data_IF_103063457478
#
_entry.id   IF_103063457478
#
_cell.length_a   1.000
_cell.length_b   1.000
_cell.length_c   1.000
_cell.angle_alpha   90.00
_cell.angle_beta   90.00
_cell.angle_gamma   90.00
#
_symmetry.space_group_name_H-M   'P 1'
#
loop_
_entity.id
_entity.type
_entity.pdbx_description
1 polymer ?
#
# COMPACT_ATOMS: atom_id res chain seq x y z
N UNK A 1 -26.30 -18.95 10.15
CA UNK A 1 -25.35 -17.79 9.41
C UNK A 1 -24.24 -17.80 10.46
N UNK A 2 -23.14 -17.78 10.48
CA UNK A 2 -22.05 -17.58 11.06
C UNK A 2 -21.27 -16.30 10.78
N UNK A 3 -21.27 -15.29 11.33
CA UNK A 3 -20.28 -14.10 10.64
C UNK A 3 -18.86 -14.14 11.17
N UNK A 4 -17.63 -13.47 10.74
CA UNK A 4 -16.73 -13.73 10.97
C UNK A 4 -15.35 -13.02 10.81
N UNK A 5 -15.05 -12.12 11.82
CA UNK A 5 -14.23 -11.12 11.30
C UNK A 5 -12.59 -11.26 11.76
N UNK A 6 -12.04 -10.96 10.72
CA UNK A 6 -10.28 -11.43 10.74
C UNK A 6 -9.54 -10.12 10.52
N UNK A 7 -8.84 -9.56 11.54
CA UNK A 7 -8.29 -8.17 11.76
C UNK A 7 -7.10 -8.41 12.75
N UNK A 8 -5.81 -7.80 12.79
CA UNK A 8 -4.44 -7.45 13.37
C UNK A 8 -4.31 -9.16 14.04
N UNK A 9 -4.13 -9.74 12.94
CA UNK A 9 -4.08 -11.45 12.92
C UNK A 9 -5.03 -12.33 13.73
N UNK A 10 -6.29 -11.66 14.80
CA UNK A 10 -7.44 -12.20 15.12
C UNK A 10 -8.06 -13.01 14.16
N UNK A 11 -8.98 -13.71 14.63
CA UNK A 11 -10.40 -14.77 14.48
C UNK A 11 -11.06 -14.29 15.26
N UNK A 12 -12.39 -13.68 15.01
CA UNK A 12 -13.60 -13.68 15.87
C UNK A 12 -14.82 -13.92 15.61
N UNK A 13 -15.59 -14.61 15.89
CA UNK A 13 -17.13 -14.88 15.81
C UNK A 13 -18.07 -13.79 16.00
N UNK A 14 -18.78 -13.28 15.14
CA UNK A 14 -19.42 -11.80 15.54
C UNK A 14 -21.09 -12.36 16.06
N UNK A 15 -21.26 -11.50 16.85
CA UNK A 15 -22.63 -11.62 17.78
C UNK A 15 -23.11 -10.80 16.71
N UNK A 16 -22.68 -8.99 16.86
CA UNK A 16 -23.42 -8.69 15.61
C UNK A 16 -22.54 -7.79 14.05
N UNK A 17 -23.28 -7.59 13.84
CA UNK A 17 -22.57 -6.67 12.09
C UNK A 17 -23.36 -6.05 11.21
N UNK A 18 -22.99 -4.53 11.84
CA UNK A 18 -24.14 -3.93 10.66
C UNK A 18 -23.12 -2.59 9.91
N UNK A 19 -23.22 -2.49 8.89
CA UNK A 19 -22.69 -1.26 8.29
C UNK A 19 -23.42 -0.28 7.84
N UNK A 20 -23.17 1.26 8.43
CA UNK A 20 -24.43 2.08 7.67
C UNK A 20 -23.57 2.93 6.50
N UNK A 21 -24.48 3.18 5.51
CA UNK A 21 -24.06 4.13 4.78
C UNK A 21 -25.30 5.49 4.48
N UNK A 22 -24.76 6.58 4.72
CA UNK A 22 -25.22 7.84 4.53
C UNK A 22 -25.23 8.48 2.69
N UNK A 23 -26.09 8.85 2.80
CA UNK A 23 -26.05 10.14 2.00
C UNK A 23 -26.57 11.47 2.66
N UNK A 24 -26.23 12.55 2.17
CA UNK A 24 -26.76 13.85 2.51
C UNK A 24 -27.59 14.01 1.48
N UNK A 25 -28.93 14.23 1.70
CA UNK A 25 -29.93 14.77 1.32
C UNK A 25 -31.08 16.44 1.38
N UNK A 26 -30.73 17.00 0.42
CA UNK A 26 -31.79 18.54 0.34
C UNK A 26 -33.07 18.64 1.42
N UNK A 27 -33.33 19.42 1.71
CA UNK A 27 -34.48 19.77 2.35
C UNK A 27 -35.82 19.06 1.76
N UNK A 28 -35.78 18.90 0.68
CA UNK A 28 -36.50 18.78 -0.69
C UNK A 28 -36.70 17.13 -0.67
N UNK A 29 -35.74 16.12 0.27
CA UNK A 29 -35.24 14.94 -0.13
C UNK A 29 -34.30 14.32 -1.16
N UNK A 30 -34.10 15.18 -1.76
CA UNK A 30 -33.09 14.79 -3.09
C UNK A 30 -31.80 14.30 -2.69
N UNK A 31 -31.24 13.46 -3.20
CA UNK A 31 -29.53 13.04 -2.87
C UNK A 31 -28.75 14.59 -3.17
N UNK A 32 -27.97 15.09 -2.11
CA UNK A 32 -26.98 16.06 -2.59
C UNK A 32 -25.50 15.50 -3.48
N UNK A 33 -25.24 15.05 -2.34
CA UNK A 33 -23.99 13.75 -2.79
C UNK A 33 -24.00 12.41 -3.30
N UNK A 34 -23.00 11.94 -3.62
CA UNK A 34 -22.66 10.64 -3.62
C UNK A 34 -22.74 10.03 -2.04
N UNK A 35 -22.55 9.09 -1.97
CA UNK A 35 -22.87 7.90 -0.38
C UNK A 35 -21.15 8.48 0.19
N UNK A 36 -21.13 9.26 1.48
CA UNK A 36 -20.54 10.29 1.84
C UNK A 36 -19.43 9.50 2.56
N UNK A 37 -18.35 9.66 2.01
CA UNK A 37 -16.94 8.48 3.06
C UNK A 37 -17.01 8.79 4.71
N UNK A 38 -16.98 7.46 5.20
CA UNK A 38 -16.56 6.81 6.50
C UNK A 38 -18.82 6.08 6.65
N UNK A 39 -17.68 4.71 6.00
CA UNK A 39 -18.33 3.87 6.67
C UNK A 39 -18.51 3.15 7.90
N UNK A 40 -19.67 3.38 8.15
CA UNK A 40 -19.56 2.84 10.17
C UNK A 40 -19.45 1.55 10.05
N UNK A 41 -18.51 0.76 10.78
CA UNK A 41 -19.15 -0.40 10.56
C UNK A 41 -18.97 -0.90 12.62
N UNK A 42 -20.22 -1.81 12.85
CA UNK A 42 -20.56 -1.91 13.70
C UNK A 42 -20.36 -3.45 14.20
N UNK A 43 -19.77 -3.46 14.75
CA UNK A 43 -19.52 -4.87 15.59
C UNK A 43 -19.66 -5.26 16.96
N UNK A 44 -19.92 -6.50 17.18
CA UNK A 44 -19.49 -6.85 18.61
C UNK A 44 -19.37 -8.53 18.96
N UNK A 45 -18.64 -8.70 19.43
CA UNK A 45 -18.05 -10.43 19.91
C UNK A 45 -17.41 -10.41 21.54
N UNK A 46 -17.58 -11.77 21.42
CA UNK A 46 -17.03 -12.39 23.19
C UNK A 46 -15.72 -12.01 23.17
N UNK A 47 -15.14 -11.12 24.31
CA UNK A 47 -13.69 -11.40 24.29
C UNK A 47 -13.11 -12.42 24.69
N UNK A 48 -12.06 -13.04 24.17
CA UNK A 48 -11.25 -14.32 24.06
C UNK A 48 -9.86 -13.42 24.55
N UNK A 49 -8.90 -14.46 25.03
CA UNK A 49 -7.37 -14.73 25.62
C UNK A 49 -6.86 -13.61 24.49
N UNK A 50 -6.05 -12.60 24.37
CA UNK A 50 -5.53 -12.36 23.50
C UNK A 50 -5.56 -10.80 23.33
N UNK A 51 -7.36 -10.65 23.57
CA UNK A 51 -8.39 -9.34 22.59
C UNK A 51 -7.95 -7.90 23.39
N UNK A 52 -6.52 -8.57 24.19
CA UNK A 52 -5.93 -6.78 23.91
C UNK A 52 -5.63 -5.62 23.08
N UNK A 53 -5.14 -6.31 22.25
CA UNK A 53 -5.07 -5.88 20.62
C UNK A 53 -6.07 -5.39 20.40
N UNK A 54 -7.20 -5.26 20.21
CA UNK A 54 -8.74 -4.66 19.91
C UNK A 54 -8.50 -3.22 20.48
N UNK A 55 -8.24 -3.34 22.17
CA UNK A 55 -8.03 -1.87 22.80
C UNK A 55 -7.00 -1.03 22.51
N UNK A 56 -5.84 -1.78 22.53
CA UNK A 56 -4.30 -1.93 21.86
C UNK A 56 -4.61 -0.49 20.40
N UNK A 57 -5.01 -1.51 19.41
CA UNK A 57 -5.83 -0.76 18.60
C UNK A 57 -5.68 0.80 18.43
N UNK A 58 -6.94 0.50 19.26
CA UNK A 58 -7.85 2.31 19.52
C UNK A 58 -6.63 3.31 20.00
N UNK A 59 -6.26 2.58 21.41
CA UNK A 59 -5.25 3.49 22.15
C UNK A 59 -3.49 4.05 21.64
N UNK A 60 -2.80 2.81 20.71
CA UNK A 60 -1.88 3.36 20.14
C UNK A 60 -2.14 4.23 18.79
N UNK A 61 -0.79 5.36 19.13
CA UNK A 61 -0.76 6.09 18.12
C UNK A 61 -0.23 5.40 16.55
N UNK A 62 -0.92 5.79 15.73
CA UNK A 62 -0.66 5.92 14.16
C UNK A 62 0.55 7.11 14.35
N UNK A 63 1.92 6.27 13.48
CA UNK A 63 3.08 7.06 13.61
C UNK A 63 3.03 8.39 12.58
N UNK A 64 2.09 8.15 11.38
CA UNK A 64 1.96 9.70 10.74
C UNK A 64 1.52 10.36 11.60
N UNK A 65 -0.25 10.30 11.53
CA UNK A 65 -0.78 11.24 12.22
C UNK A 65 -0.75 11.43 13.63
N UNK A 66 -0.01 11.23 14.55
CA UNK A 66 -0.18 10.76 16.04
C UNK A 66 -1.17 10.95 16.73
N UNK A 67 -2.46 10.49 15.74
CA UNK A 67 -3.67 10.21 16.31
C UNK A 67 -3.88 8.98 16.92
N UNK A 68 -4.82 8.80 18.19
CA UNK A 68 -5.05 7.25 18.16
C UNK A 68 -5.81 6.30 17.29
N UNK A 69 -5.66 5.37 17.41
CA UNK A 69 -5.61 4.58 16.23
C UNK A 69 -5.13 4.58 14.36
N UNK A 70 -4.70 3.40 13.94
CA UNK A 70 -4.34 3.32 12.85
C UNK A 70 -5.32 2.46 11.89
N UNK A 71 -4.97 3.38 10.56
CA UNK A 71 -5.87 2.48 9.99
C UNK A 71 -5.08 0.99 9.67
N UNK A 72 -6.09 -0.08 9.80
CA UNK A 72 -5.77 -1.35 9.68
C UNK A 72 -6.49 -2.35 8.50
N UNK A 73 -5.90 -3.26 7.79
CA UNK A 73 -6.95 -4.20 6.47
C UNK A 73 -7.34 -5.83 7.02
N UNK A 74 -8.82 -5.85 6.90
CA UNK A 74 -9.75 -6.76 7.80
C UNK A 74 -10.39 -7.07 6.82
N UNK A 75 -11.01 -8.34 7.37
CA UNK A 75 -12.23 -9.23 6.21
C UNK A 75 -13.48 -9.46 7.16
N UNK A 76 -14.70 -9.29 6.76
CA UNK A 76 -16.03 -10.02 7.64
C UNK A 76 -16.42 -11.15 6.61
N UNK A 77 -16.31 -12.60 6.88
CA UNK A 77 -17.34 -13.39 6.00
C UNK A 77 -18.25 -13.80 6.43
N UNK A 78 -19.43 -13.76 6.28
CA UNK A 78 -20.72 -14.59 5.93
C UNK A 78 -21.00 -15.78 5.53
N UNK A 79 -20.75 -17.04 6.55
CA UNK A 79 -20.69 -18.23 6.10
C UNK A 79 -22.52 -18.50 6.31
N UNK A 80 -22.88 -19.78 5.43
CA UNK A 80 -23.78 -20.25 5.19
C UNK A 80 -23.94 -20.72 6.59
N UNK A 81 -25.45 -21.64 6.46
CA UNK A 81 -25.74 -22.46 7.73
C UNK A 81 -25.93 -23.64 7.32
N UNK A 82 -25.43 -24.04 6.78
CA UNK A 82 -25.67 -25.68 6.42
C UNK A 82 -24.59 -26.52 7.12
N UNK A 83 -23.53 -25.92 7.43
CA UNK A 83 -22.49 -26.70 8.20
C UNK A 83 -21.12 -26.95 7.34
N UNK A 84 -21.36 -26.82 6.11
CA UNK A 84 -20.35 -26.54 5.02
C UNK A 84 -19.09 -25.29 5.82
N UNK A 85 -19.51 -24.64 5.91
CA UNK A 85 -18.90 -23.13 6.16
C UNK A 85 -18.80 -22.62 4.17
N UNK A 86 -19.55 -22.77 3.71
CA UNK A 86 -19.93 -22.33 2.47
C UNK A 86 -19.96 -20.52 2.51
N UNK A 87 -19.07 -19.71 2.03
CA UNK A 87 -18.98 -18.23 2.10
C UNK A 87 -20.40 -18.35 1.15
N UNK A 88 -21.30 -16.63 1.46
CA UNK A 88 -22.13 -16.07 1.13
C UNK A 88 -21.30 -14.69 0.73
N UNK A 89 -21.15 -14.57 1.65
CA UNK A 89 -20.50 -12.57 1.44
C UNK A 89 -19.21 -12.60 2.08
N UNK A 90 -18.69 -11.44 1.39
CA UNK A 90 -17.08 -10.93 1.82
C UNK A 90 -17.38 -9.75 2.20
N UNK A 91 -16.82 -8.96 3.04
CA UNK A 91 -16.60 -7.29 2.79
C UNK A 91 -15.12 -7.41 3.68
N UNK A 92 -14.26 -6.88 2.32
CA UNK A 92 -12.75 -6.39 2.62
C UNK A 92 -13.13 -4.69 3.22
N UNK A 93 -12.10 -4.23 3.79
CA UNK A 93 -11.74 -3.32 4.80
C UNK A 93 -10.82 -2.66 4.73
N UNK A 94 -10.15 -1.38 4.61
CA UNK A 94 -8.80 -0.92 5.52
C UNK A 94 -10.02 -0.14 6.26
N UNK A 95 -9.77 0.13 7.48
CA UNK A 95 -10.62 1.13 9.10
C UNK A 95 -9.86 1.19 10.40
N UNK A 96 -10.74 2.10 10.84
CA UNK A 96 -9.63 2.58 11.93
C UNK A 96 -10.38 2.76 12.97
N UNK A 97 -10.41 2.37 14.15
CA UNK A 97 -11.16 1.94 15.19
C UNK A 97 -11.51 3.88 15.57
N UNK A 98 -13.00 3.65 16.19
CA UNK A 98 -13.57 5.18 16.54
C UNK A 98 -14.35 5.03 17.72
N UNK A 99 -14.93 3.85 18.38
CA UNK A 99 -14.96 3.58 19.62
C UNK A 99 -15.03 2.37 19.84
N UNK A 100 -14.65 1.82 21.14
CA UNK A 100 -14.79 0.88 21.91
C UNK A 100 -15.31 0.39 23.37
N UNK A 101 -16.18 -0.48 23.37
CA UNK A 101 -17.17 -0.17 24.90
C UNK A 101 -16.97 -1.67 25.38
N UNK A 102 -16.94 -2.62 26.30
CA UNK A 102 -16.60 -3.76 27.00
C UNK A 102 -17.82 -3.77 27.81
N UNK A 103 -19.10 -4.97 27.88
CA UNK A 103 -19.91 -5.14 28.89
C UNK A 103 -19.90 -6.38 29.30
N UNK A 104 -19.88 -6.53 30.44
CA UNK A 104 -20.03 -7.66 31.20
C UNK A 104 -21.42 -8.23 30.91
N UNK A 105 -21.83 -9.65 30.33
CA UNK A 105 -23.23 -9.93 30.01
C UNK A 105 -22.68 -11.31 31.21
N UNK A 106 -23.94 -11.49 31.92
CA UNK A 106 -23.95 -12.76 33.06
C UNK A 106 -23.92 -14.14 32.23
N UNK A 107 -24.36 -14.39 30.84
CA UNK A 107 -24.55 -15.53 30.20
C UNK A 107 -23.44 -15.89 29.08
N UNK A 108 -22.61 -14.76 28.73
CA UNK A 108 -21.89 -14.40 27.51
C UNK A 108 -20.75 -14.31 27.88
N UNK A 109 -20.38 -13.81 29.19
CA UNK A 109 -18.62 -13.01 29.90
C UNK A 109 -18.42 -11.83 28.96
N UNK A 110 -17.91 -11.50 29.00
CA UNK A 110 -17.20 -10.03 28.39
C UNK A 110 -17.61 -9.63 27.17
N UNK A 111 -18.83 -8.77 26.50
CA UNK A 111 -18.77 -8.72 25.38
C UNK A 111 -17.71 -7.44 24.50
N UNK A 112 -17.32 -7.07 23.49
CA UNK A 112 -16.67 -6.22 22.80
C UNK A 112 -17.46 -5.68 21.48
N UNK A 113 -17.77 -4.19 22.03
CA UNK A 113 -18.76 -3.42 21.03
C UNK A 113 -17.61 -2.41 20.32
N UNK A 114 -17.54 -2.59 19.15
CA UNK A 114 -16.30 -1.48 18.22
C UNK A 114 -17.28 -1.08 17.17
N UNK A 115 -16.96 0.34 16.93
CA UNK A 115 -17.39 0.87 15.61
C UNK A 115 -15.72 1.37 15.30
N UNK A 116 -15.59 1.07 13.94
CA UNK A 116 -14.81 0.83 13.17
C UNK A 116 -15.25 2.31 12.13
N UNK A 117 -14.13 3.32 11.77
CA UNK A 117 -14.46 3.72 10.36
C UNK A 117 -13.51 3.33 9.13
N UNK A 118 -14.30 3.19 8.13
CA UNK A 118 -14.01 2.52 6.99
C UNK A 118 -13.66 3.75 6.05
N UNK A 119 -11.84 3.76 5.59
CA UNK A 119 -11.93 4.12 4.25
C UNK A 119 -11.82 3.24 3.33
N UNK A 120 -12.07 2.15 2.88
CA UNK A 120 -12.08 1.73 1.64
C UNK A 120 -12.99 0.39 2.26
N UNK A 121 -14.29 0.50 1.14
CA UNK A 121 -14.86 -1.11 1.81
C UNK A 121 -15.05 -1.80 0.23
N UNK A 122 -15.14 -2.90 0.18
CA UNK A 122 -15.17 -4.01 -1.10
C UNK A 122 -15.99 -5.12 -0.32
N UNK A 123 -17.37 -5.49 -1.09
CA UNK A 123 -17.95 -6.34 -1.03
C UNK A 123 -18.33 -7.01 -2.16
N UNK A 124 -18.17 -8.77 -2.01
CA UNK A 124 -18.33 -9.62 -2.62
C UNK A 124 -19.72 -10.63 -2.25
N UNK A 125 -20.08 -11.41 -3.51
CA UNK A 125 -21.24 -11.99 -2.85
C UNK A 125 -21.27 -12.89 -3.70
N UNK A 126 -21.85 -14.62 -4.21
CA UNK A 126 -21.94 -15.17 -5.25
C UNK A 126 -22.98 -14.72 -6.26
N UNK A 127 -23.51 -13.75 -6.19
CA UNK A 127 -24.83 -13.24 -7.24
C UNK A 127 -24.61 -11.80 -7.57
N UNK A 128 -23.82 -10.67 -6.79
CA UNK A 128 -23.59 -9.61 -7.14
C UNK A 128 -22.37 -8.79 -6.86
N UNK A 129 -21.62 -8.28 -7.66
CA UNK A 129 -20.20 -7.19 -7.46
C UNK A 129 -21.07 -6.15 -7.18
N UNK A 130 -21.33 -5.93 -5.97
CA UNK A 130 -21.74 -4.57 -5.42
C UNK A 130 -20.21 -3.97 -6.00
N UNK A 131 -20.11 -2.69 -6.45
CA UNK A 131 -19.02 -2.11 -6.86
C UNK A 131 -17.88 -1.31 -5.65
N UNK A 132 -16.98 -1.45 -6.14
CA UNK A 132 -16.35 -0.51 -4.72
C UNK A 132 -17.07 1.01 -4.49
N UNK A 133 -17.31 1.08 -3.86
CA UNK A 133 -18.08 2.94 -3.56
C UNK A 133 -16.93 3.38 -3.73
N UNK A 134 -16.27 3.95 -5.00
CA UNK A 134 -15.28 5.07 -4.62
C UNK A 134 -15.78 6.20 -4.56
N UNK A 135 -15.16 6.88 -3.59
CA UNK A 135 -15.52 8.35 -3.10
C UNK A 135 -14.67 8.75 -4.48
N UNK A 136 -15.61 9.94 -4.92
CA UNK A 136 -15.12 10.91 -5.17
C UNK A 136 -15.25 12.15 -4.51
N UNK A 137 -13.53 12.10 -4.22
CA UNK A 137 -12.72 13.22 -3.02
C UNK A 137 -13.13 14.71 -4.01
N UNK A 138 -14.51 15.21 -3.68
CA UNK A 138 -14.99 16.69 -3.70
C UNK A 138 -13.41 17.68 -3.60
N UNK A 139 -12.67 17.71 -4.69
CA UNK A 139 -11.65 18.34 -4.67
C UNK A 139 -11.32 19.40 -3.77
N UNK A 140 -11.80 19.64 -2.68
CA UNK A 140 -10.98 20.50 -1.43
C UNK A 140 -9.77 21.17 -1.40
N UNK A 141 -8.47 21.25 -2.80
CA UNK A 141 -7.79 21.67 -2.86
C UNK A 141 -6.97 20.45 -1.65
N UNK A 142 -6.55 19.22 -2.66
CA UNK A 142 -5.35 18.15 -2.51
C UNK A 142 -4.05 18.18 -1.49
N UNK A 143 -4.12 17.96 -0.82
CA UNK A 143 -3.00 16.97 -0.50
C UNK A 143 -2.86 15.53 -0.61
N UNK A 144 -2.28 15.35 -2.10
CA UNK A 144 -2.05 13.90 -2.04
C UNK A 144 -0.90 13.27 -0.89
N UNK A 145 -1.75 12.72 0.19
CA UNK A 145 -0.61 11.15 0.24
C UNK A 145 -1.07 10.35 -0.33
N UNK A 146 -0.70 10.04 -1.57
CA UNK A 146 -0.73 8.85 -2.26
C UNK A 146 0.04 7.91 -1.11
N UNK A 147 -0.29 6.36 -1.16
CA UNK A 147 0.65 5.57 -0.70
C UNK A 147 1.63 5.71 -1.94
N UNK A 148 1.86 6.05 -2.50
CA UNK A 148 3.25 6.12 -3.23
C UNK A 148 3.83 4.38 -2.86
N UNK A 149 3.17 3.20 -3.75
CA UNK A 149 4.50 2.44 -4.41
C UNK A 149 5.54 3.52 -4.98
N UNK A 150 6.18 3.55 -4.21
CA UNK A 150 7.57 4.34 -4.59
C UNK A 150 8.03 3.59 -5.68
N UNK A 151 7.47 4.19 -7.24
CA UNK A 151 7.75 3.83 -7.88
C UNK A 151 9.14 4.68 -8.90
N UNK A 152 9.99 3.39 -8.88
CA UNK A 152 11.44 3.38 -9.29
C UNK A 152 11.34 5.00 -10.34
N UNK A 153 11.10 6.16 -10.33
CA UNK A 153 11.35 6.98 -11.00
C UNK A 153 13.48 7.99 -11.72
N UNK A 154 13.25 6.93 -13.01
CA UNK A 154 14.66 7.74 -13.03
C UNK A 154 14.63 8.85 -14.15
N UNK A 155 15.07 9.95 -13.61
CA UNK A 155 14.74 11.32 -13.78
C UNK A 155 15.79 11.80 -14.80
N UNK A 156 17.27 11.29 -14.37
CA UNK A 156 18.30 11.78 -15.12
C UNK A 156 19.48 10.70 -15.33
N UNK A 157 20.19 10.43 -16.28
CA UNK A 157 21.40 9.48 -16.90
C UNK A 157 22.20 10.26 -17.76
N UNK A 158 23.62 10.41 -17.48
CA UNK A 158 24.48 11.04 -17.95
C UNK A 158 25.86 10.86 -17.20
N UNK A 159 27.17 11.03 -18.27
CA UNK A 159 28.42 10.34 -17.64
C UNK A 159 29.28 11.46 -17.57
N UNK A 160 29.97 11.31 -16.48
CA UNK A 160 30.89 11.73 -15.70
C UNK A 160 32.27 11.34 -15.89
N UNK A 161 33.35 12.32 -16.00
CA UNK A 161 34.93 12.23 -15.74
C UNK A 161 35.38 11.91 -14.23
N UNK A 162 36.47 11.64 -13.82
CA UNK A 162 36.80 11.37 -12.64
C UNK A 162 37.10 12.66 -11.64
N UNK A 163 37.15 14.01 -12.46
CA UNK A 163 37.01 14.92 -11.50
C UNK A 163 35.45 15.50 -11.56
N UNK A 164 34.67 14.84 -12.20
CA UNK A 164 33.03 14.89 -11.59
C UNK A 164 32.36 16.17 -12.62
N UNK A 165 32.85 16.14 -13.95
CA UNK A 165 32.36 16.98 -15.26
C UNK A 165 31.73 16.25 -16.02
N UNK A 166 30.39 16.76 -16.23
CA UNK A 166 29.58 16.01 -17.13
C UNK A 166 30.14 15.67 -18.13
N UNK A 167 30.24 14.93 -19.64
CA UNK A 167 30.95 14.68 -20.57
C UNK A 167 29.93 13.97 -21.88
N UNK A 168 29.82 14.24 -22.85
CA UNK A 168 28.49 13.44 -23.96
C UNK A 168 29.34 11.75 -24.22
N UNK A 169 31.31 12.09 -24.27
CA UNK A 169 31.52 10.74 -24.43
C UNK A 169 32.67 10.39 -23.42
N UNK A 170 33.31 9.26 -23.24
CA UNK A 170 34.64 8.97 -22.56
C UNK A 170 35.69 8.42 -23.79
N UNK A 171 36.81 8.78 -23.32
CA UNK A 171 37.53 8.32 -24.65
C UNK A 171 38.33 6.55 -24.23
N UNK A 172 38.53 5.91 -25.10
CA UNK A 172 39.46 4.66 -24.89
C UNK A 172 40.22 4.44 -23.85
N UNK A 173 40.43 3.72 -22.82
CA UNK A 173 41.39 3.76 -21.71
C UNK A 173 41.18 4.35 -20.70
N UNK A 174 39.98 5.24 -20.52
CA UNK A 174 39.79 6.15 -19.56
C UNK A 174 38.31 5.57 -18.82
N UNK A 175 38.33 5.69 -17.10
CA UNK A 175 37.80 5.46 -16.61
C UNK A 175 36.82 6.64 -15.90
N UNK A 176 35.41 6.17 -16.45
CA UNK A 176 34.11 7.42 -16.23
C UNK A 176 33.23 6.90 -15.25
N UNK A 177 32.09 7.66 -14.84
CA UNK A 177 31.19 7.46 -14.26
C UNK A 177 29.46 6.94 -14.92
N UNK A 178 28.70 6.47 -14.81
CA UNK A 178 27.70 6.45 -15.18
C UNK A 178 26.53 7.49 -14.05
N UNK A 179 26.33 8.67 -14.04
CA UNK A 179 25.30 9.12 -12.58
C UNK A 179 24.16 8.76 -13.63
N UNK A 180 23.45 8.17 -12.53
CA UNK A 180 22.11 7.93 -12.17
C UNK A 180 20.78 8.51 -11.39
N UNK A 181 20.29 9.85 -11.63
CA UNK A 181 19.42 10.52 -11.07
C UNK A 181 17.91 9.87 -10.62
N UNK A 182 17.42 9.97 -9.68
CA UNK A 182 15.80 9.51 -9.47
C UNK A 182 15.52 9.81 -8.45
N UNK A 183 13.76 9.12 -7.71
CA UNK A 183 14.00 8.83 -6.64
C UNK A 183 13.71 7.66 -6.52
N UNK A 184 13.37 6.73 -5.16
CA UNK A 184 13.52 5.04 -4.80
C UNK A 184 13.86 4.41 -5.48
N UNK A 185 15.61 4.34 -5.92
CA UNK A 185 16.19 3.64 -6.84
C UNK A 185 16.77 2.27 -5.72
N UNK A 186 16.97 3.08 -4.26
CA UNK A 186 18.00 2.09 -3.34
C UNK A 186 16.90 0.45 -3.36
N UNK A 187 18.03 -0.65 -3.91
CA UNK A 187 17.47 -1.55 -3.44
C UNK A 187 16.51 -2.51 -4.49
N UNK A 188 16.62 -1.77 -5.89
CA UNK A 188 15.78 -1.66 -7.15
C UNK A 188 16.63 -2.70 -7.92
N UNK A 189 16.06 -3.02 -8.86
CA UNK A 189 17.00 -4.15 -10.17
C UNK A 189 16.35 -3.67 -11.14
N UNK A 190 17.27 -3.35 -12.50
CA UNK A 190 17.06 -2.78 -13.27
C UNK A 190 18.63 -3.45 -14.48
N UNK A 191 18.04 -3.26 -16.08
CA UNK A 191 18.74 -3.55 -16.56
C UNK A 191 18.98 -1.70 -17.13
N UNK A 192 20.49 -1.89 -17.49
CA UNK A 192 20.92 -0.44 -18.12
C UNK A 192 21.37 -0.52 -19.57
N UNK A 193 20.96 0.28 -19.79
CA UNK A 193 21.35 -0.06 -21.33
C UNK A 193 22.38 1.37 -21.87
N UNK A 194 23.58 0.98 -21.89
CA UNK A 194 24.59 1.89 -22.55
C UNK A 194 24.85 2.29 -23.59
N UNK A 195 24.23 1.92 -24.94
CA UNK A 195 24.47 1.82 -26.12
C UNK A 195 25.63 3.20 -27.06
N UNK A 196 26.67 2.67 -27.30
CA UNK A 196 27.19 3.58 -28.19
C UNK A 196 27.73 3.14 -29.24
N UNK A 197 27.52 3.45 -30.74
CA UNK A 197 28.34 2.67 -31.79
C UNK A 197 29.60 2.79 -31.75
N UNK A 198 30.98 3.49 -30.88
CA UNK A 198 31.87 4.04 -30.85
C UNK A 198 32.93 3.64 -30.00
N UNK A 199 32.06 3.12 -28.97
CA UNK A 199 33.03 2.47 -27.52
C UNK A 199 32.07 1.97 -26.79
N UNK A 200 32.68 0.56 -26.11
CA UNK A 200 31.91 -0.09 -25.30
C UNK A 200 32.51 -0.39 -23.94
N UNK A 201 31.41 -0.85 -22.86
CA UNK A 201 31.67 -0.61 -21.27
C UNK A 201 32.47 -1.75 -20.81
N UNK A 202 33.10 -1.82 -19.61
CA UNK A 202 33.79 -2.62 -18.93
C UNK A 202 32.99 -2.16 -17.80
N UNK A 203 32.34 -2.80 -16.94
CA UNK A 203 32.44 -3.06 -15.28
C UNK A 203 32.88 -4.17 -14.61
N UNK A 204 33.22 -4.07 -13.58
CA UNK A 204 34.26 -4.73 -12.51
C UNK A 204 34.89 -5.58 -13.56
N UNK A 205 35.82 -5.57 -14.21
CA UNK A 205 36.74 -6.06 -15.16
C UNK A 205 35.85 -6.88 -15.95
N UNK A 206 34.64 -7.32 -15.89
CA UNK A 206 34.12 -7.91 -17.31
C UNK A 206 33.53 -6.39 -18.47
N UNK A 207 33.61 -6.77 -19.80
CA UNK A 207 32.77 -6.18 -20.84
C UNK A 207 31.48 -6.42 -20.88
N UNK A 208 30.71 -5.60 -20.93
CA UNK A 208 29.64 -5.21 -21.24
C UNK A 208 28.58 -6.03 -22.40
N UNK A 209 28.03 -7.08 -22.59
CA UNK A 209 27.37 -7.83 -23.71
C UNK A 209 26.22 -6.69 -24.48
N UNK A 210 26.08 -6.00 -25.67
CA UNK A 210 25.75 -5.29 -26.27
C UNK A 210 25.49 -3.77 -25.62
N UNK A 211 26.77 -3.51 -25.03
CA UNK A 211 26.29 -2.51 -23.98
C UNK A 211 25.54 -2.38 -22.96
N UNK A 212 24.80 -3.47 -22.41
CA UNK A 212 23.93 -3.16 -21.19
C UNK A 212 24.64 -3.93 -19.77
N UNK A 213 24.17 -3.48 -18.85
CA UNK A 213 24.90 -3.33 -17.54
C UNK A 213 23.37 -4.21 -16.95
N UNK A 214 22.86 -5.90 -16.63
CA UNK A 214 22.20 -6.17 -16.43
C UNK A 214 22.00 -6.69 -15.02
N UNK A 215 20.91 -6.56 -14.34
CA UNK A 215 20.73 -6.73 -13.03
C UNK A 215 21.44 -6.11 -11.77
N UNK A 216 21.67 -4.62 -12.55
CA UNK A 216 22.08 -3.96 -11.43
C UNK A 216 21.00 -3.77 -10.24
N UNK A 217 21.71 -3.80 -9.38
CA UNK A 217 20.82 -3.14 -8.04
C UNK A 217 21.11 -2.09 -7.31
N UNK A 218 20.65 -0.84 -7.42
CA UNK A 218 21.07 0.47 -6.45
C UNK A 218 21.02 0.20 -5.31
N UNK A 219 22.02 0.90 -4.57
CA UNK A 219 22.43 0.71 -3.38
C UNK A 219 22.06 2.89 -2.50
N UNK A 220 22.12 3.54 -3.73
CA UNK A 220 21.57 4.81 -3.40
C UNK A 220 20.44 5.20 -3.74
N UNK A 221 19.28 6.59 -3.10
CA UNK A 221 18.09 6.59 -3.37
C UNK A 221 18.00 7.29 -4.50
N UNK A 222 18.54 8.36 -4.36
CA UNK A 222 18.32 9.54 -5.02
C UNK A 222 19.84 9.60 -6.51
N UNK A 223 20.98 9.24 -5.95
CA UNK A 223 21.90 9.51 -7.15
C UNK A 223 22.83 8.28 -6.78
N UNK A 224 22.64 7.63 -7.67
CA UNK A 224 23.61 6.21 -7.77
C UNK A 224 25.09 6.95 -9.08
N UNK A 225 26.14 6.08 -8.61
CA UNK A 225 27.26 6.70 -9.60
C UNK A 225 28.06 5.58 -9.63
N UNK A 226 27.47 4.88 -11.18
CA UNK A 226 28.25 3.15 -11.13
C UNK A 226 29.74 3.44 -12.55
N UNK A 227 30.46 3.20 -11.81
CA UNK A 227 32.36 3.10 -12.36
C UNK A 227 31.89 2.38 -13.60
N UNK A 228 32.62 2.79 -14.71
CA UNK A 228 32.72 2.03 -15.99
C UNK A 228 33.93 2.30 -16.76
N UNK A 229 34.98 1.44 -17.28
CA UNK A 229 35.96 1.83 -18.24
C UNK A 229 35.25 1.68 -19.41
N UNK A 230 35.93 2.58 -20.47
CA UNK A 230 35.76 2.68 -21.97
C UNK A 230 36.62 1.68 -22.29
N UNK A 231 36.31 0.70 -23.50
CA UNK A 231 37.11 0.00 -24.05
C UNK A 231 36.89 0.14 -25.13
N UNK A 232 37.65 -0.58 -26.28
CA UNK A 232 37.54 -0.27 -28.02
C UNK A 232 36.42 -1.31 -28.32
N UNK A 233 35.28 -0.47 -29.15
CA UNK A 233 34.70 -1.71 -29.51
C UNK A 233 34.73 -2.83 -30.30
N UNK A 234 33.96 -4.40 -29.86
CA UNK A 234 33.79 -5.73 -30.65
C UNK A 234 32.55 -5.32 -31.53
N UNK A 235 32.98 -6.12 -32.72
CA UNK A 235 31.92 -6.40 -33.71
C UNK A 235 31.35 -7.24 -33.27
#
# INVERSE_FOLDING_TARGET
>A
MKTTIYVLGRERTLLSFSVSHHKNTAFDGKPLSFTLGSEKLYISFVQEQGDEVFLNWMLLKDEKSQECGFYERGKIVIYDSSGLDKKIQQYDFIAKPIAYESVFHHEKGLIINMTLSADKMLVYNEEFFIKPYYYPVEHTKQKQEEEEKLTVEITEMYYINSKGDKIQKGKIGQEIYIVIKGRNLSGEEADLVLTDEKIDFEYKGKRLENDILKGYIFENDEEEQIPLKVVEPKN
#
